data_IF_653903516494
#
_entry.id   IF_653903516494
#
_cell.length_a   1.000
_cell.length_b   1.000
_cell.length_c   1.000
_cell.angle_alpha   90.00
_cell.angle_beta   90.00
_cell.angle_gamma   90.00
#
_symmetry.space_group_name_H-M   'P 1'
#
loop_
_entity.id
_entity.type
_entity.pdbx_description
1 polymer ?
#
# COMPACT_ATOMS: atom_id res chain seq x y z
N UNK A 1 1.17 -7.64 27.17
CA UNK A 1 0.41 -6.47 26.61
C UNK A 1 1.37 -6.24 25.06
N UNK A 2 1.98 -6.80 25.11
CA UNK A 2 3.39 -6.61 24.20
C UNK A 2 3.00 -7.13 22.55
N UNK A 3 2.38 -7.85 22.27
CA UNK A 3 1.74 -8.31 20.72
C UNK A 3 1.13 -7.71 19.74
N UNK A 4 0.46 -6.13 20.17
CA UNK A 4 -0.26 -5.30 19.44
C UNK A 4 0.98 -4.56 19.04
N UNK A 5 1.47 -3.86 20.16
CA UNK A 5 2.92 -2.77 19.60
C UNK A 5 3.60 -3.50 19.11
N UNK A 6 4.03 -4.93 18.60
CA UNK A 6 5.16 -5.46 17.89
C UNK A 6 4.27 -5.79 16.52
N UNK A 7 3.30 -5.95 16.30
CA UNK A 7 2.79 -6.02 15.21
C UNK A 7 2.52 -4.88 14.19
N UNK A 8 2.29 -3.72 14.86
CA UNK A 8 1.88 -2.39 14.67
C UNK A 8 3.44 -1.84 13.75
N UNK A 9 4.68 -1.97 14.79
CA UNK A 9 6.05 -1.64 14.01
C UNK A 9 6.22 -2.62 12.68
N UNK A 10 5.99 -3.76 13.02
CA UNK A 10 6.19 -4.67 11.77
C UNK A 10 5.19 -4.23 10.53
N UNK A 11 4.16 -3.88 10.54
CA UNK A 11 3.00 -3.07 9.49
C UNK A 11 3.45 -2.07 8.87
N UNK A 12 3.75 -0.68 9.86
CA UNK A 12 4.84 0.19 9.70
C UNK A 12 5.93 -0.19 8.74
N UNK A 13 6.80 -0.87 9.58
CA UNK A 13 8.00 -1.24 8.79
C UNK A 13 7.75 -2.10 7.10
N UNK A 14 6.86 -2.60 6.94
CA UNK A 14 6.53 -3.28 5.65
C UNK A 14 5.87 -2.85 4.72
N UNK A 15 5.42 -1.14 5.84
CA UNK A 15 4.87 -0.30 4.79
C UNK A 15 5.53 0.30 4.08
N UNK A 16 6.36 0.84 5.08
CA UNK A 16 7.73 1.97 4.48
C UNK A 16 8.52 0.69 3.35
N UNK A 17 9.08 -0.31 3.79
CA UNK A 17 9.73 -1.41 2.52
C UNK A 17 8.76 -1.15 1.59
N UNK A 18 7.57 -1.37 1.21
CA UNK A 18 6.71 -1.40 0.02
C UNK A 18 6.72 -0.21 -0.34
N UNK A 19 6.91 1.09 0.16
CA UNK A 19 6.95 2.05 -0.65
C UNK A 19 8.33 2.45 -1.41
N UNK A 20 9.14 2.09 -0.62
CA UNK A 20 10.41 2.34 -1.25
C UNK A 20 10.60 1.12 -2.51
N UNK A 21 9.97 0.41 -2.24
CA UNK A 21 10.30 -0.83 -3.25
C UNK A 21 9.03 -0.31 -4.48
N UNK A 22 8.04 0.37 -4.27
CA UNK A 22 7.32 0.51 -5.39
C UNK A 22 7.95 2.29 -6.00
N UNK A 23 8.66 3.15 -5.40
CA UNK A 23 9.73 3.98 -5.86
C UNK A 23 10.81 3.67 -6.36
N UNK A 24 11.22 2.49 -6.29
CA UNK A 24 12.36 2.03 -6.91
C UNK A 24 11.78 1.18 -7.98
N UNK A 25 10.71 0.71 -8.49
CA UNK A 25 10.31 -0.06 -9.42
C UNK A 25 9.63 1.20 -10.69
N UNK A 26 8.90 2.04 -10.25
CA UNK A 26 8.79 3.31 -10.91
C UNK A 26 9.41 3.88 -11.32
N UNK A 27 10.74 4.25 -10.69
CA UNK A 27 11.95 4.76 -10.97
C UNK A 27 12.35 3.91 -12.08
N UNK A 28 12.22 2.23 -12.53
CA UNK A 28 12.88 1.58 -13.15
C UNK A 28 12.05 1.32 -14.06
N UNK A 29 10.96 2.24 -14.33
CA UNK A 29 10.17 1.74 -15.61
C UNK A 29 9.20 0.48 -15.82
N UNK A 30 8.90 0.10 -14.30
CA UNK A 30 7.88 -1.02 -14.10
C UNK A 30 6.99 -0.47 -13.47
N UNK A 31 6.20 -0.06 -13.89
CA UNK A 31 4.73 1.20 -13.61
C UNK A 31 4.03 -0.09 -12.94
N UNK A 32 3.69 -1.60 -13.40
CA UNK A 32 2.79 -1.70 -13.51
C UNK A 32 2.85 -2.98 -12.06
N UNK A 33 4.08 -3.46 -11.89
CA UNK A 33 4.85 -4.16 -10.75
C UNK A 33 5.00 -2.96 -9.46
N UNK A 34 5.85 -1.35 -10.04
CA UNK A 34 5.11 -0.26 -8.88
C UNK A 34 4.21 -0.13 -8.35
N UNK A 35 3.03 -0.12 -9.12
CA UNK A 35 1.69 0.17 -8.43
C UNK A 35 1.07 -1.45 -7.58
N UNK A 36 1.76 -2.45 -7.30
CA UNK A 36 1.25 -2.98 -7.06
C UNK A 36 1.65 -3.09 -5.60
N UNK A 37 3.27 -2.65 -5.86
CA UNK A 37 4.16 -2.60 -4.76
C UNK A 37 3.68 -1.33 -3.78
N UNK A 38 3.02 -0.29 -4.61
CA UNK A 38 2.15 0.90 -3.75
C UNK A 38 1.18 0.35 -2.93
N UNK A 39 0.48 -0.43 -3.43
CA UNK A 39 -1.10 -1.47 -3.00
C UNK A 39 -0.65 -1.65 -1.80
N UNK A 40 0.34 -2.84 -1.80
CA UNK A 40 1.23 -3.52 -0.62
C UNK A 40 1.04 -2.54 0.32
N UNK A 41 1.99 -0.95 -0.17
CA UNK A 41 2.14 0.10 0.91
C UNK A 41 1.03 0.95 2.22
N UNK A 42 0.18 0.75 0.98
CA UNK A 42 -1.60 1.12 1.21
C UNK A 42 -2.19 0.01 2.32
N UNK A 43 -2.32 -1.18 1.90
CA UNK A 43 -2.69 -1.95 2.70
C UNK A 43 -2.08 -1.94 4.14
N UNK A 44 -0.55 -2.30 4.02
CA UNK A 44 -0.11 -2.28 5.21
C UNK A 44 -0.33 -0.97 6.52
N UNK A 45 -0.17 0.31 5.86
CA UNK A 45 -0.47 1.95 6.00
C UNK A 45 -2.06 1.19 7.14
N UNK A 46 -3.09 0.83 6.25
CA UNK A 46 -4.11 0.78 6.68
C UNK A 46 -4.21 -0.28 7.73
N UNK A 47 -3.43 -1.46 8.40
CA UNK A 47 -3.62 -2.39 9.60
C UNK A 47 -2.56 -1.23 10.32
N UNK A 48 -1.91 -0.29 9.96
CA UNK A 48 -1.60 0.48 11.13
C UNK A 48 -2.43 1.49 11.23
N UNK A 49 -3.13 1.88 10.93
CA UNK A 49 -4.28 3.07 11.40
C UNK A 49 -5.11 2.55 11.78
N UNK A 50 -5.57 1.31 11.38
CA UNK A 50 -7.10 0.53 12.09
C UNK A 50 -6.77 -0.45 13.01
N UNK A 51 -5.30 -0.85 13.97
CA UNK A 51 -5.04 -1.11 14.66
C UNK A 51 -6.08 -0.93 15.88
N UNK A 52 -6.60 -2.17 16.78
CA UNK A 52 -7.32 -2.14 17.84
C UNK A 52 -9.08 -2.02 17.16
N UNK A 53 -9.77 -1.80 15.87
CA UNK A 53 -10.56 -1.72 15.54
C UNK A 53 -10.86 -3.38 15.78
N UNK A 54 -12.12 -3.64 15.63
CA UNK A 54 -12.71 -4.76 15.13
C UNK A 54 -12.95 -5.27 14.06
N UNK A 55 -12.40 -4.96 12.98
CA UNK A 55 -12.35 -5.37 11.63
C UNK A 55 -11.33 -6.44 11.43
N UNK A 56 -11.83 -7.30 10.44
CA UNK A 56 -11.03 -8.14 9.86
C UNK A 56 -9.90 -7.79 9.52
N UNK A 57 -8.19 -8.01 10.01
CA UNK A 57 -7.12 -7.83 9.27
C UNK A 57 -7.06 -7.52 7.99
N UNK A 58 -7.90 -8.91 7.11
CA UNK A 58 -7.96 -8.77 5.87
C UNK A 58 -8.55 -8.02 5.01
N UNK A 59 -10.01 -7.79 5.82
CA UNK A 59 -10.88 -6.65 4.55
C UNK A 59 -9.67 -5.15 4.96
N UNK A 60 -9.42 -5.15 6.61
CA UNK A 60 -8.71 -3.91 6.47
C UNK A 60 -7.26 -3.79 5.81
N UNK A 61 -6.87 -4.82 5.54
CA UNK A 61 -5.87 -4.77 3.97
C UNK A 61 -6.33 -4.37 3.08
N UNK A 62 -6.84 -5.64 2.41
CA UNK A 62 -7.95 -5.38 0.83
C UNK A 62 -8.09 -3.77 0.57
N UNK A 63 -8.47 -3.59 1.96
CA UNK A 63 -9.10 -2.45 1.45
C UNK A 63 -8.07 -1.07 1.25
N UNK A 64 -7.66 -1.31 1.98
CA UNK A 64 -6.62 -0.53 2.08
C UNK A 64 -5.76 -0.38 0.55
N UNK A 65 -5.57 -1.61 0.45
CA UNK A 65 -4.79 -1.87 -0.62
C UNK A 65 -4.96 -1.88 -2.26
N UNK A 66 -6.72 -2.28 -2.26
CA UNK A 66 -7.36 -1.67 -3.54
C UNK A 66 -7.58 -0.32 -3.49
N UNK A 67 -7.52 0.96 -2.13
CA UNK A 67 -7.57 2.17 -2.73
C UNK A 67 -6.43 2.92 -2.47
N UNK A 68 -5.67 2.78 -2.67
CA UNK A 68 -4.34 2.73 -3.00
C UNK A 68 -4.18 2.57 -4.33
N UNK A 69 -4.11 1.06 -4.97
CA UNK A 69 -4.11 0.54 -6.56
C UNK A 69 -4.70 1.96 -7.32
N UNK A 70 -6.11 2.12 -6.91
CA UNK A 70 -7.21 2.72 -7.02
C UNK A 70 -6.95 4.28 -7.69
N UNK A 71 -6.43 4.86 -6.46
CA UNK A 71 -6.20 6.04 -6.74
C UNK A 71 -4.82 6.25 -7.07
N UNK A 72 -3.67 5.67 -7.10
CA UNK A 72 -2.54 5.96 -7.96
C UNK A 72 -2.91 5.68 -9.13
N UNK A 73 -3.46 4.86 -9.87
CA UNK A 73 -4.12 4.18 -11.39
C UNK A 73 -4.82 5.47 -11.75
N UNK A 74 -6.07 5.82 -11.23
CA UNK A 74 -6.40 7.66 -11.41
C UNK A 74 -5.89 8.71 -11.88
N UNK A 75 -4.51 8.52 -10.90
CA UNK A 75 -3.54 9.86 -10.67
C UNK A 75 -2.62 9.40 -11.76
N UNK A 76 -2.00 8.67 -12.32
CA UNK A 76 -1.00 8.17 -13.55
C UNK A 76 -1.40 7.57 -14.39
N UNK A 77 -2.88 7.58 -14.57
CA UNK A 77 -3.82 7.13 -15.69
C UNK A 77 -2.86 7.81 -17.17
N UNK A 78 -2.14 6.66 -18.06
CA UNK A 78 -2.17 7.40 -19.38
C UNK A 78 -2.82 8.66 -20.08
N UNK A 79 -2.83 9.98 -20.09
CA UNK A 79 -3.80 10.48 -20.96
C UNK A 79 -3.69 9.75 -22.21
N UNK A 80 -5.03 9.14 -22.15
CA UNK A 80 -5.44 8.64 -23.52
C UNK A 80 -5.90 9.69 -24.10
N UNK A 81 -5.27 10.53 -24.92
CA UNK A 81 -5.18 12.04 -25.80
C UNK A 81 -4.61 12.64 -25.89
N UNK A 82 -3.29 12.70 -26.29
CA UNK A 82 -2.04 13.46 -26.98
C UNK A 82 -0.85 12.47 -27.67
N UNK A 83 -1.40 11.73 -28.79
CA UNK A 83 -0.63 11.79 -29.79
C UNK A 83 -0.86 12.84 -30.78
#
# INVERSE_FOLDING_TARGET
>A
MDGGKLMNILYFTLAIVSLFLAIFLNKSGQRGIGLMASGFAGGFAFLVVFEGSRYPLSLVFISGFIATVFFEYIRFRPRFGED
#
